data_IF_650143037670
#
_entry.id   IF_650143037670
#
_cell.length_a   1.000
_cell.length_b   1.000
_cell.length_c   1.000
_cell.angle_alpha   90.00
_cell.angle_beta   90.00
_cell.angle_gamma   90.00
#
_symmetry.space_group_name_H-M   'P 1'
#
loop_
_entity.id
_entity.type
_entity.pdbx_description
1 polymer ?
#
# COMPACT_ATOMS: atom_id res chain seq x y z
N UNK A 1 -0.23 -24.47 -1.19
CA UNK A 1 0.04 -24.46 -2.05
C UNK A 1 -0.58 -22.64 -2.40
N UNK A 2 -2.10 -22.62 -2.04
CA UNK A 2 -3.12 -21.15 -2.04
C UNK A 2 -2.37 -20.11 -1.49
N UNK A 3 -1.88 -20.54 -0.55
CA UNK A 3 -1.57 -19.37 0.69
C UNK A 3 -0.62 -18.83 0.06
N UNK A 4 0.74 -19.58 -0.33
CA UNK A 4 2.02 -19.12 -0.88
C UNK A 4 1.70 -17.97 -2.26
N UNK A 5 0.69 -18.79 -3.09
CA UNK A 5 0.02 -17.60 -3.95
C UNK A 5 -0.54 -16.44 -3.89
N UNK A 6 -1.18 -16.55 -2.73
CA UNK A 6 -1.35 -14.96 -1.93
C UNK A 6 -0.86 -14.39 -1.51
N UNK A 7 0.52 -14.73 -0.49
CA UNK A 7 1.32 -13.83 -0.08
C UNK A 7 2.23 -13.36 -1.25
N UNK A 8 2.60 -13.97 -2.83
CA UNK A 8 3.60 -13.54 -3.72
C UNK A 8 2.76 -12.34 -4.32
N UNK A 9 0.91 -13.08 -4.27
CA UNK A 9 0.28 -11.58 -4.92
C UNK A 9 0.33 -10.26 -3.98
N UNK A 10 0.31 -10.14 -2.90
CA UNK A 10 0.38 -9.42 -1.76
C UNK A 10 1.59 -8.77 -1.75
N UNK A 11 2.72 -9.53 -1.82
CA UNK A 11 3.83 -9.05 -2.06
C UNK A 11 4.53 -8.07 -3.59
N UNK A 12 3.70 -8.36 -4.80
CA UNK A 12 3.55 -7.84 -5.77
C UNK A 12 2.78 -6.36 -5.66
N UNK A 13 1.53 -6.26 -5.04
CA UNK A 13 0.87 -5.36 -4.47
C UNK A 13 1.14 -4.27 -3.61
N UNK A 14 1.95 -4.95 -2.86
CA UNK A 14 2.77 -4.15 -2.18
C UNK A 14 3.95 -3.20 -3.01
N UNK A 15 4.86 -3.95 -3.61
CA UNK A 15 5.67 -3.24 -4.56
C UNK A 15 5.13 -2.24 -5.53
N UNK A 16 3.90 -2.52 -6.25
CA UNK A 16 3.69 -1.26 -7.01
C UNK A 16 2.60 -0.29 -5.85
N UNK A 17 2.38 -0.47 -4.75
CA UNK A 17 1.94 0.64 -4.09
C UNK A 17 2.84 1.50 -3.77
N UNK A 18 4.44 0.86 -3.46
CA UNK A 18 5.82 1.60 -2.96
C UNK A 18 6.12 2.51 -3.91
N UNK A 19 6.36 1.75 -5.38
CA UNK A 19 7.22 2.09 -6.63
C UNK A 19 6.06 3.37 -6.82
N UNK A 20 5.03 3.67 -7.06
CA UNK A 20 4.48 4.04 -8.38
C UNK A 20 3.38 4.88 -7.26
N UNK A 21 2.22 3.92 -6.76
CA UNK A 21 0.53 4.79 -6.48
C UNK A 21 1.15 5.34 -5.09
N UNK A 22 1.85 5.13 -4.01
CA UNK A 22 2.45 6.38 -3.11
C UNK A 22 2.94 7.55 -3.72
N UNK A 23 3.99 7.64 -4.81
CA UNK A 23 4.87 8.58 -5.25
C UNK A 23 3.99 9.47 -5.80
N UNK A 24 2.93 9.17 -6.92
CA UNK A 24 2.06 9.69 -7.56
C UNK A 24 0.84 10.68 -7.01
N UNK A 25 0.22 9.62 -6.02
CA UNK A 25 -1.03 10.19 -5.03
C UNK A 25 -0.29 11.69 -3.94
N UNK A 26 1.13 11.37 -3.84
CA UNK A 26 1.57 12.87 -3.27
C UNK A 26 2.09 13.54 -4.44
N UNK A 27 2.56 13.10 -5.45
CA UNK A 27 2.66 14.23 -6.37
C UNK A 27 1.27 14.77 -7.20
N UNK A 28 0.37 14.10 -6.92
CA UNK A 28 -0.74 14.67 -7.33
C UNK A 28 -1.19 15.90 -5.86
N UNK A 29 -1.34 15.34 -5.17
CA UNK A 29 -1.37 16.27 -4.08
C UNK A 29 -0.91 18.02 -3.66
N UNK A 30 0.63 17.71 -3.90
CA UNK A 30 1.41 18.66 -4.54
C UNK A 30 1.30 19.14 -5.84
N UNK A 31 0.86 19.70 -6.92
CA UNK A 31 0.36 19.44 -7.95
C UNK A 31 -0.75 20.53 -7.56
N UNK A 32 -2.12 19.89 -7.01
CA UNK A 32 -3.43 20.51 -6.86
C UNK A 32 -2.96 21.52 -6.11
N UNK A 33 -2.05 21.30 -5.00
CA UNK A 33 -1.15 22.48 -3.89
C UNK A 33 -1.13 23.70 -4.88
N UNK A 34 0.06 23.45 -5.41
CA UNK A 34 0.59 24.85 -6.36
C UNK A 34 -0.36 25.29 -7.37
N UNK A 35 -1.46 24.77 -7.99
CA UNK A 35 -2.14 24.62 -8.42
C UNK A 35 -3.56 25.82 -8.09
N UNK A 36 -3.57 25.46 -6.81
CA UNK A 36 -4.72 26.29 -5.75
C UNK A 36 -3.36 27.47 -5.44
N UNK A 37 -2.27 27.71 -5.37
CA UNK A 37 -1.26 28.87 -4.85
C UNK A 37 -1.38 29.64 -5.70
N UNK A 38 -1.26 29.21 -6.90
CA UNK A 38 -1.17 29.90 -8.17
C UNK A 38 -2.51 30.85 -8.89
N UNK A 39 -3.42 30.40 -8.07
CA UNK A 39 -4.95 30.81 -8.92
C UNK A 39 -5.13 30.07 -9.93
N UNK A 40 -4.75 29.05 -10.20
CA UNK A 40 -5.11 28.01 -11.02
C UNK A 40 -6.18 26.94 -10.96
N UNK A 41 -6.64 26.99 -9.57
CA UNK A 41 -7.40 25.69 -9.51
C UNK A 41 -7.37 26.13 -7.67
N UNK A 42 -8.73 24.92 -7.16
CA UNK A 42 -10.10 25.38 -6.28
C UNK A 42 -9.82 24.71 -5.37
N UNK A 43 -10.09 24.66 -4.15
CA UNK A 43 -9.68 24.51 -2.73
C UNK A 43 -9.95 22.86 -2.40
N UNK A 44 -11.28 22.77 -3.10
CA UNK A 44 -11.92 21.70 -3.65
C UNK A 44 -11.38 20.41 -4.14
N UNK A 45 -10.20 20.94 -5.27
CA UNK A 45 -9.54 19.93 -5.78
C UNK A 45 -8.37 19.57 -4.91
N UNK A 46 -7.70 20.82 -4.01
CA UNK A 46 -6.74 20.60 -3.27
C UNK A 46 -7.11 19.37 -2.31
N UNK A 47 -8.44 19.38 -1.64
CA UNK A 47 -8.60 18.46 -0.51
C UNK A 47 -8.91 17.13 -1.08
N UNK A 48 -9.40 17.18 -2.56
CA UNK A 48 -9.47 15.32 -3.14
C UNK A 48 -8.25 14.59 -3.61
N UNK A 49 -7.31 15.57 -3.60
CA UNK A 49 -6.20 15.18 -3.67
C UNK A 49 -5.18 14.51 -2.66
N UNK A 50 -5.42 15.41 -1.94
CA UNK A 50 -4.78 15.06 -0.37
C UNK A 50 -5.81 13.82 -0.08
N UNK A 51 -7.08 13.61 0.17
CA UNK A 51 -7.78 12.57 0.59
C UNK A 51 -7.40 11.16 -0.41
N UNK A 52 -7.02 10.98 -1.64
CA UNK A 52 -6.56 10.23 -2.06
C UNK A 52 -5.10 9.84 -2.28
N UNK A 53 -3.97 10.69 -1.38
CA UNK A 53 -3.11 10.27 -0.92
C UNK A 53 -2.83 9.76 0.45
N UNK A 54 -4.07 10.26 1.16
CA UNK A 54 -4.27 9.64 2.40
C UNK A 54 -4.98 8.23 2.84
N UNK A 55 -6.07 7.69 1.20
CA UNK A 55 -6.18 6.91 0.84
C UNK A 55 -5.31 5.92 0.87
N UNK A 56 -4.51 6.29 -0.38
CA UNK A 56 -3.56 4.97 -1.00
C UNK A 56 -2.53 4.76 -0.13
N UNK A 57 -2.57 6.02 0.78
CA UNK A 57 -1.29 5.61 2.63
C UNK A 57 -2.10 4.68 3.23
N UNK A 58 -3.60 4.59 3.60
CA UNK A 58 -4.00 3.92 4.53
C UNK A 58 -4.37 2.28 3.57
N UNK A 59 -3.99 2.21 2.21
CA UNK A 59 -4.29 0.45 1.73
C UNK A 59 -2.80 0.67 1.49
N UNK A 60 -2.10 0.88 1.42
CA UNK A 60 -0.41 0.32 1.82
C UNK A 60 -0.59 -0.30 2.95
N UNK A 61 -1.14 0.44 3.73
CA UNK A 61 -0.77 -0.02 5.40
C UNK A 61 -1.92 -1.18 5.23
N UNK A 62 -2.91 -1.60 5.23
CA UNK A 62 -3.42 -2.25 4.73
C UNK A 62 -3.17 -3.57 4.62
N UNK A 63 -2.39 -3.34 3.13
CA UNK A 63 -1.76 -4.93 2.09
C UNK A 63 -0.16 -4.77 3.28
N UNK A 64 0.47 -4.01 3.89
CA UNK A 64 1.59 -4.41 4.91
C UNK A 64 1.07 -5.72 6.06
N UNK A 65 -0.05 -4.99 6.27
CA UNK A 65 -0.81 -5.96 7.61
C UNK A 65 -1.31 -7.41 7.08
N UNK A 66 -2.05 -7.46 5.70
CA UNK A 66 -1.74 -8.75 5.24
C UNK A 66 -0.86 -9.51 4.71
N UNK A 67 0.30 -8.82 4.36
CA UNK A 67 1.13 -9.74 4.05
C UNK A 67 1.57 -10.29 5.45
N UNK A 68 1.82 -9.86 6.50
CA UNK A 68 2.11 -9.97 8.05
C UNK A 68 1.31 -11.27 8.26
N UNK A 69 0.18 -11.29 8.15
CA UNK A 69 -0.55 -12.51 8.33
C UNK A 69 -0.65 -13.76 7.63
N UNK A 70 -0.72 -13.41 6.28
CA UNK A 70 0.08 -14.32 5.28
C UNK A 70 1.30 -15.18 5.62
N UNK A 71 2.46 -14.27 6.10
CA UNK A 71 3.66 -14.90 6.68
C UNK A 71 3.41 -15.66 7.72
N UNK A 72 2.56 -14.92 8.62
CA UNK A 72 2.55 -15.73 10.18
C UNK A 72 1.63 -17.54 9.87
N UNK A 73 0.70 -17.05 9.15
CA UNK A 73 -0.21 -18.13 8.93
C UNK A 73 0.70 -19.56 8.61
N UNK A 74 1.48 -18.95 7.00
CA UNK A 74 2.49 -19.89 6.43
C UNK A 74 3.58 -20.75 7.53
N UNK A 75 4.00 -19.54 8.24
CA UNK A 75 4.62 -20.21 9.59
C UNK A 75 3.99 -21.32 10.24
N UNK A 76 3.16 -20.88 11.01
CA UNK A 76 1.87 -22.17 11.82
C UNK A 76 1.66 -23.16 11.20
N UNK A 77 1.56 -23.33 9.57
CA UNK A 77 1.26 -24.54 8.80
C UNK A 77 2.83 -25.22 8.96
N UNK A 78 3.80 -24.26 8.71
CA UNK A 78 5.12 -25.07 8.85
C UNK A 78 5.28 -25.88 10.27
N UNK A 79 4.99 -27.00 10.63
CA UNK A 79 5.71 -27.30 11.94
C UNK A 79 7.10 -27.17 11.71
N UNK A 80 7.80 -27.12 13.10
CA UNK A 80 8.99 -27.31 13.16
C UNK A 80 9.37 -28.55 12.74
N UNK A 81 9.71 -28.67 11.69
CA UNK A 81 10.06 -29.95 10.77
C UNK A 81 11.95 -30.18 10.99
N UNK A 82 11.87 -30.05 12.36
CA UNK A 82 13.45 -29.76 12.55
C UNK A 82 13.72 -29.94 14.12
N UNK A 83 12.79 -30.10 15.05
CA UNK A 83 13.39 -30.42 16.55
C UNK A 83 12.16 -31.76 16.88
N UNK A 84 12.92 -33.02 16.60
CA UNK A 84 12.29 -34.43 16.79
C UNK A 84 12.79 -35.15 15.96
N UNK A 85 14.41 -35.26 15.69
CA UNK A 85 15.31 -36.71 15.44
C UNK A 85 16.26 -36.86 16.13
#
# INVERSE_FOLDING_TARGET
KQEMANADQLKKRQELYRKLLLPQAKQQAQAALLAYQSDRGDFADVMRAYIDDLNTRLDQQRIDVDRLKAKANILYFVPAAGSGS
#
